data_IF_916705110923
#
_entry.id   IF_916705110923
#
_cell.length_a   1.000
_cell.length_b   1.000
_cell.length_c   1.000
_cell.angle_alpha   90.00
_cell.angle_beta   90.00
_cell.angle_gamma   90.00
#
_symmetry.space_group_name_H-M   'P 1'
#
loop_
_entity.id
_entity.type
_entity.pdbx_description
1 polymer ?
#
# COMPACT_ATOMS: atom_id res chain seq x y z
N UNK A 1 3.42 -25.10 9.72
CA UNK A 1 3.00 -23.74 8.61
C UNK A 1 1.47 -24.53 8.20
N UNK A 2 0.57 -24.03 8.74
CA UNK A 2 -0.56 -23.99 8.40
C UNK A 2 -0.76 -23.66 7.00
N UNK A 3 -2.09 -24.09 6.38
CA UNK A 3 -2.46 -24.16 5.21
C UNK A 3 -4.08 -23.43 5.32
N UNK A 4 -4.67 -22.37 4.88
CA UNK A 4 -5.87 -21.66 5.05
C UNK A 4 -6.68 -22.71 4.10
N UNK A 5 -6.17 -23.03 3.01
CA UNK A 5 -6.92 -23.49 1.54
C UNK A 5 -6.53 -25.05 2.17
N UNK A 6 -6.61 -26.40 1.78
CA UNK A 6 -6.56 -27.51 1.37
C UNK A 6 -5.66 -27.43 0.27
N UNK A 7 -4.66 -27.59 0.26
CA UNK A 7 -3.48 -27.97 -0.99
C UNK A 7 -3.66 -28.63 -2.04
N UNK A 8 -4.13 -30.10 -1.71
CA UNK A 8 -4.64 -30.89 -2.40
C UNK A 8 -6.09 -30.42 -3.64
N UNK A 9 -7.23 -29.28 -3.42
CA UNK A 9 -7.89 -28.79 -4.10
C UNK A 9 -6.93 -27.81 -4.65
N UNK A 10 -6.14 -27.07 -4.27
CA UNK A 10 -5.44 -26.07 -5.36
C UNK A 10 -4.41 -26.82 -6.29
N UNK A 11 -3.77 -27.71 -6.33
CA UNK A 11 -3.26 -28.86 -6.64
C UNK A 11 -3.80 -29.86 -8.39
N UNK A 12 -5.63 -29.70 -7.80
CA UNK A 12 -5.86 -30.42 -8.27
C UNK A 12 -6.94 -29.56 -9.81
N UNK A 13 -6.91 -27.71 -8.81
CA UNK A 13 -7.63 -26.99 -9.79
C UNK A 13 -6.16 -26.66 -10.83
N UNK A 14 -4.74 -26.42 -10.56
CA UNK A 14 -3.44 -26.08 -10.95
C UNK A 14 -3.10 -27.05 -12.10
N UNK A 15 -3.80 -28.59 -12.02
CA UNK A 15 -3.22 -30.05 -12.77
C UNK A 15 -4.64 -28.87 -13.92
N UNK A 16 -5.83 -28.58 -13.53
CA UNK A 16 -6.65 -28.48 -14.89
C UNK A 16 -6.42 -27.34 -15.66
N UNK A 17 -5.56 -26.63 -15.50
CA UNK A 17 -5.43 -25.36 -16.31
C UNK A 17 -3.95 -25.01 -16.55
N UNK A 18 -3.01 -26.24 -16.11
CA UNK A 18 -1.71 -26.15 -16.29
C UNK A 18 -1.50 -26.00 -18.23
N UNK A 19 -2.48 -26.78 -18.82
CA UNK A 19 -1.90 -27.04 -20.24
C UNK A 19 -2.35 -25.58 -20.87
N UNK A 20 -3.25 -25.30 -20.34
CA UNK A 20 -3.31 -23.44 -21.24
C UNK A 20 -2.56 -22.65 -20.39
N UNK A 21 -2.26 -22.33 -19.47
CA UNK A 21 -0.81 -21.67 -19.33
C UNK A 21 0.57 -21.87 -20.01
N UNK A 22 1.00 -23.16 -19.95
CA UNK A 22 1.77 -23.48 -20.70
C UNK A 22 2.19 -22.68 -22.21
N UNK A 23 1.07 -23.36 -22.68
CA UNK A 23 0.30 -22.76 -24.32
C UNK A 23 0.29 -20.96 -24.42
N UNK A 24 -0.06 -20.31 -23.00
CA UNK A 24 -0.29 -18.87 -22.90
C UNK A 24 1.23 -18.57 -22.90
N UNK A 25 1.78 -18.89 -21.73
CA UNK A 25 3.78 -18.57 -21.50
C UNK A 25 4.21 -18.89 -22.71
N UNK A 26 4.46 -19.90 -23.77
CA UNK A 26 5.41 -20.23 -24.87
C UNK A 26 4.81 -19.02 -25.89
N UNK A 27 3.65 -18.78 -25.51
CA UNK A 27 3.43 -17.67 -26.92
C UNK A 27 3.94 -16.46 -26.26
N UNK A 28 3.49 -16.41 -25.61
CA UNK A 28 4.14 -14.81 -24.67
C UNK A 28 5.75 -14.40 -24.30
N UNK A 29 6.45 -16.07 -24.46
CA UNK A 29 7.99 -15.43 -24.53
C UNK A 29 8.38 -15.99 -26.13
N UNK A 30 7.72 -16.24 -26.80
CA UNK A 30 7.77 -16.19 -28.31
C UNK A 30 7.67 -15.15 -28.89
N UNK A 31 6.84 -14.18 -28.45
CA UNK A 31 6.37 -12.63 -28.60
C UNK A 31 7.45 -11.42 -28.18
N UNK A 32 7.76 -12.20 -27.04
CA UNK A 32 8.46 -11.14 -26.12
C UNK A 32 10.45 -10.79 -26.44
N UNK A 33 10.86 -12.37 -27.19
CA UNK A 33 11.90 -12.65 -27.64
C UNK A 33 11.68 -12.13 -28.79
N UNK A 34 10.99 -11.62 -29.84
CA UNK A 34 11.26 -10.48 -31.04
C UNK A 34 11.39 -9.04 -30.48
N UNK A 35 11.26 -8.80 -29.23
CA UNK A 35 11.74 -7.88 -28.58
C UNK A 35 13.60 -7.68 -28.24
N UNK A 36 13.83 -8.55 -27.75
CA UNK A 36 14.83 -9.44 -27.05
C UNK A 36 14.83 -8.84 -25.54
N UNK A 37 13.03 -9.53 -24.87
CA UNK A 37 12.79 -9.59 -23.33
C UNK A 37 12.76 -11.09 -23.09
N UNK A 38 13.60 -11.60 -21.91
CA UNK A 38 13.47 -12.51 -21.69
C UNK A 38 13.02 -12.68 -20.50
N UNK A 39 11.62 -13.02 -21.01
CA UNK A 39 10.47 -13.60 -20.03
C UNK A 39 11.08 -13.92 -18.28
N UNK A 40 11.96 -15.30 -18.96
CA UNK A 40 12.36 -15.88 -16.97
C UNK A 40 12.86 -15.26 -16.32
N UNK A 41 13.72 -13.96 -16.92
CA UNK A 41 14.70 -13.47 -16.07
C UNK A 41 13.53 -12.23 -15.41
N UNK A 42 12.19 -11.91 -16.10
CA UNK A 42 11.40 -11.33 -14.88
C UNK A 42 10.66 -11.76 -14.49
N UNK A 43 10.08 -13.34 -14.62
CA UNK A 43 9.29 -14.32 -13.23
C UNK A 43 10.36 -14.08 -12.37
N UNK A 44 11.64 -14.03 -12.49
CA UNK A 44 12.13 -14.20 -11.35
C UNK A 44 12.29 -13.27 -10.20
N UNK A 45 12.53 -11.76 -10.91
CA UNK A 45 11.85 -10.57 -10.06
C UNK A 45 10.29 -10.25 -9.94
N UNK A 46 9.85 -11.29 -10.13
CA UNK A 46 7.91 -11.13 -10.01
C UNK A 46 7.52 -12.01 -8.90
N UNK A 47 8.54 -13.37 -8.75
CA UNK A 47 8.85 -13.85 -7.49
C UNK A 47 9.79 -13.59 -6.24
N UNK A 48 9.97 -12.07 -6.21
CA UNK A 48 10.38 -11.68 -4.97
C UNK A 48 9.59 -10.36 -4.71
N UNK A 49 8.60 -10.07 -5.49
CA UNK A 49 7.66 -8.98 -5.19
C UNK A 49 6.42 -9.22 -4.38
N UNK A 50 6.36 -8.90 -3.01
CA UNK A 50 5.24 -8.84 -2.19
C UNK A 50 4.37 -7.59 -2.09
N UNK A 51 3.31 -7.65 -1.58
CA UNK A 51 2.73 -6.46 -1.41
C UNK A 51 1.79 -6.88 0.17
N UNK A 52 1.79 -6.56 1.36
CA UNK A 52 0.90 -6.32 2.14
C UNK A 52 -0.36 -6.05 2.04
N UNK A 53 -1.40 -7.05 2.77
CA UNK A 53 -2.80 -6.96 2.96
C UNK A 53 -2.99 -5.66 3.92
N UNK A 54 -4.00 -4.69 4.00
CA UNK A 54 -4.62 -4.41 4.83
C UNK A 54 -5.14 -5.45 6.30
N UNK A 55 -5.46 -5.08 7.36
CA UNK A 55 -5.98 -5.92 8.27
C UNK A 55 -7.85 -5.39 8.16
N UNK A 56 -7.98 -4.20 7.85
CA UNK A 56 -9.13 -3.84 7.82
C UNK A 56 -9.55 -3.93 6.62
N UNK A 57 -9.22 -4.08 5.44
CA UNK A 57 -9.71 -4.73 4.35
C UNK A 57 -10.04 -5.99 4.09
N UNK A 58 -10.02 -6.99 4.93
CA UNK A 58 -10.73 -8.29 4.90
C UNK A 58 -11.58 -8.24 5.32
N UNK A 59 -12.29 -7.10 6.28
CA UNK A 59 -14.07 -7.39 6.55
C UNK A 59 -14.59 -6.43 5.46
N UNK A 60 -15.91 -6.53 5.24
CA UNK A 60 -16.64 -5.90 4.63
C UNK A 60 -16.27 -3.89 5.23
N UNK A 61 -16.31 -3.36 3.80
CA UNK A 61 -16.07 -1.66 4.12
C UNK A 61 -17.40 -1.14 3.63
N UNK A 62 -16.84 0.19 4.43
CA UNK A 62 -18.58 1.01 4.34
C UNK A 62 -18.24 2.34 4.33
N UNK A 63 -19.54 3.36 3.88
CA UNK A 63 -19.36 4.86 3.99
C UNK A 63 -20.05 5.16 5.51
N UNK A 64 -19.81 6.46 4.93
CA UNK A 64 -20.79 7.44 6.30
C UNK A 64 -22.48 7.05 5.61
N UNK A 65 -22.73 6.27 5.31
CA UNK A 65 -24.27 5.97 4.58
C UNK A 65 -24.42 4.79 5.22
N UNK A 66 -23.95 3.81 5.26
CA UNK A 66 -24.25 2.65 5.55
C UNK A 66 -23.12 1.59 5.46
N UNK A 67 -23.13 -0.11 6.08
CA UNK A 67 -22.21 -0.86 6.16
C UNK A 67 -23.14 -2.15 5.93
N UNK A 68 -22.80 -2.99 4.98
CA UNK A 68 -23.51 -4.14 4.23
C UNK A 68 -22.82 -5.91 4.26
N UNK A 69 -22.68 -5.89 5.34
CA UNK A 69 -22.07 -6.86 6.11
C UNK A 69 -21.84 -8.32 5.39
N UNK A 70 -21.50 -8.93 4.73
CA UNK A 70 -21.04 -10.47 4.18
C UNK A 70 -21.57 -11.40 4.99
N UNK A 71 -21.20 -12.42 4.74
CA UNK A 71 -21.57 -14.01 4.92
C UNK A 71 -20.41 -14.25 6.07
N UNK A 72 -20.07 -14.27 6.80
CA UNK A 72 -18.44 -15.17 7.46
C UNK A 72 -17.43 -14.00 8.02
N UNK A 73 -18.45 -12.54 8.60
CA UNK A 73 -17.41 -11.30 8.54
C UNK A 73 -16.31 -11.79 9.45
N UNK A 74 -15.16 -10.85 9.44
CA UNK A 74 -13.89 -11.75 11.01
C UNK A 74 -14.20 -10.38 12.10
N UNK A 75 -14.11 -11.25 13.12
CA UNK A 75 -14.24 -10.61 13.99
C UNK A 75 -13.16 -9.69 14.40
N UNK A 76 -11.85 -10.03 14.75
CA UNK A 76 -11.19 -10.61 15.69
C UNK A 76 -10.00 -10.15 14.51
N UNK A 77 -8.45 -9.75 15.11
CA UNK A 77 -7.42 -9.94 14.30
C UNK A 77 -6.96 -11.40 14.06
N UNK A 78 -7.22 -12.20 14.99
CA UNK A 78 -6.74 -13.98 14.41
C UNK A 78 -7.91 -14.07 13.42
N UNK A 79 -9.09 -14.22 13.08
CA UNK A 79 -10.21 -14.11 11.91
C UNK A 79 -9.27 -13.47 10.80
N UNK A 80 -9.49 -12.11 10.83
CA UNK A 80 -8.66 -11.56 9.75
C UNK A 80 -7.37 -12.60 8.93
N UNK A 81 -6.09 -12.94 10.13
CA UNK A 81 -4.85 -13.36 9.55
C UNK A 81 -5.34 -14.64 8.99
N UNK A 82 -6.48 -15.60 9.43
CA UNK A 82 -6.84 -16.48 8.81
C UNK A 82 -7.07 -16.33 7.38
N UNK A 83 -8.28 -15.02 7.25
CA UNK A 83 -8.39 -14.70 5.70
C UNK A 83 -7.75 -13.92 4.69
N UNK A 84 -6.53 -13.60 5.53
CA UNK A 84 -5.08 -13.04 4.66
C UNK A 84 -4.40 -13.95 4.26
N UNK A 85 -4.22 -15.38 4.64
CA UNK A 85 -3.59 -16.39 4.81
C UNK A 85 -4.45 -17.38 3.37
N UNK A 86 -5.48 -17.05 3.29
CA UNK A 86 -6.31 -17.50 2.56
C UNK A 86 -6.03 -16.87 0.78
N UNK A 87 -5.64 -15.57 1.13
CA UNK A 87 -5.29 -14.65 0.01
C UNK A 87 -3.74 -15.02 -0.35
N UNK A 88 -2.70 -15.10 0.77
CA UNK A 88 -1.43 -15.82 0.19
C UNK A 88 -1.17 -17.51 -0.23
N UNK A 89 -2.38 -17.77 0.47
CA UNK A 89 -2.06 -19.06 -0.04
C UNK A 89 -2.51 -19.18 -1.33
N UNK A 90 -3.67 -18.52 -2.33
CA UNK A 90 -3.73 -18.46 -3.37
C UNK A 90 -3.15 -17.75 -4.70
N UNK A 91 -2.60 -16.75 -4.41
CA UNK A 91 -1.87 -15.65 -5.25
C UNK A 91 -0.06 -15.69 -4.89
N UNK A 92 -0.01 -16.12 -3.22
CA UNK A 92 1.19 -15.76 -2.69
C UNK A 92 2.31 -15.11 -3.15
N UNK A 93 1.50 -13.53 -3.43
CA UNK A 93 2.53 -12.20 -3.05
C UNK A 93 2.18 -11.67 -2.19
N UNK A 94 1.30 -11.72 -0.63
CA UNK A 94 1.08 -11.15 0.22
C UNK A 94 1.49 -11.67 1.43
N UNK A 95 2.63 -11.98 1.69
CA UNK A 95 2.70 -12.86 2.61
C UNK A 95 2.59 -12.04 3.97
N UNK A 96 2.66 -10.86 4.20
CA UNK A 96 2.09 -9.83 5.39
C UNK A 96 1.18 -9.14 5.54
N UNK A 97 0.76 -8.59 6.33
CA UNK A 97 -0.34 -7.78 6.79
C UNK A 97 -0.24 -6.55 7.47
N UNK A 98 -0.72 -5.36 7.42
CA UNK A 98 -0.66 -4.17 8.17
C UNK A 98 -1.55 -4.25 9.18
N UNK A 99 -1.32 -4.13 9.97
CA UNK A 99 -2.46 -4.11 11.35
C UNK A 99 -2.52 -2.18 11.77
N UNK A 100 -3.70 -2.71 12.37
CA UNK A 100 -4.33 -1.35 12.45
C UNK A 100 -4.24 -1.38 14.17
N UNK A 101 -4.07 -0.25 14.58
CA UNK A 101 -4.03 0.16 15.88
C UNK A 101 -5.29 1.35 16.89
N UNK A 102 -5.76 1.22 17.23
CA UNK A 102 -6.27 -0.18 18.43
C UNK A 102 -6.77 -0.60 17.81
N UNK A 103 -7.93 -0.89 16.51
CA UNK A 103 -8.79 -1.75 15.78
C UNK A 103 -8.21 -3.26 15.83
N UNK A 104 -7.03 -3.52 15.91
CA UNK A 104 -6.34 -5.01 16.11
C UNK A 104 -5.43 -5.30 16.86
N UNK A 105 -5.84 -4.34 18.22
CA UNK A 105 -5.28 -4.76 19.89
C UNK A 105 -5.81 -6.02 20.54
N UNK A 106 -4.89 -6.45 21.16
CA UNK A 106 -5.07 -7.80 21.60
C UNK A 106 -4.50 -8.12 23.18
N UNK A 107 -4.85 -9.01 23.97
CA UNK A 107 -4.56 -8.91 25.31
C UNK A 107 -2.59 -9.42 25.29
N UNK A 108 -2.48 -9.80 24.13
CA UNK A 108 -1.20 -10.75 23.99
C UNK A 108 -0.73 -11.00 22.37
N UNK A 109 -0.23 -9.90 22.45
CA UNK A 109 0.63 -9.56 21.04
C UNK A 109 2.10 -10.54 20.62
N UNK A 110 2.36 -11.53 21.74
CA UNK A 110 3.45 -12.53 21.45
C UNK A 110 2.91 -13.73 20.79
N UNK A 111 1.08 -14.00 21.29
CA UNK A 111 0.12 -15.26 20.97
C UNK A 111 -0.27 -14.58 19.18
N UNK A 112 -0.44 -13.28 19.42
CA UNK A 112 -0.81 -13.10 17.94
C UNK A 112 0.44 -13.18 16.59
N UNK A 113 1.51 -13.30 17.41
CA UNK A 113 2.79 -13.20 16.61
C UNK A 113 3.22 -14.37 16.13
N UNK A 114 3.08 -15.36 17.34
CA UNK A 114 3.06 -16.94 16.91
C UNK A 114 1.56 -17.51 16.16
N UNK A 115 0.16 -17.03 15.78
CA UNK A 115 -0.38 -17.45 15.59
C UNK A 115 -0.34 -16.92 14.32
N UNK A 116 0.57 -15.68 13.46
CA UNK A 116 0.16 -15.30 12.36
C UNK A 116 1.60 -16.44 11.78
N UNK A 117 2.74 -15.97 12.48
CA UNK A 117 3.62 -17.10 12.10
C UNK A 117 3.41 -18.49 11.66
N UNK A 118 2.48 -19.28 12.35
CA UNK A 118 1.75 -20.25 11.99
C UNK A 118 1.24 -20.91 10.51
N UNK A 119 0.58 -19.51 9.96
CA UNK A 119 0.40 -19.46 8.69
C UNK A 119 1.43 -19.12 7.79
N UNK A 120 2.59 -18.27 8.47
CA UNK A 120 3.43 -17.93 7.39
C UNK A 120 3.08 -16.47 7.31
N UNK A 121 2.26 -15.80 7.93
CA UNK A 121 2.06 -14.26 7.78
C UNK A 121 2.89 -13.59 8.72
N UNK A 122 3.61 -12.55 8.19
CA UNK A 122 4.54 -11.56 8.81
C UNK A 122 3.04 -10.42 8.97
N UNK A 123 4.20 -9.38 9.79
CA UNK A 123 3.49 -7.94 9.78
C UNK A 123 4.29 -6.85 9.07
N UNK A 124 4.04 -6.33 8.08
CA UNK A 124 4.51 -5.30 7.44
C UNK A 124 4.51 -3.99 8.63
N UNK A 125 4.35 -2.76 7.82
CA UNK A 125 4.38 -1.82 8.84
C UNK A 125 2.67 -1.62 10.19
N UNK A 126 3.43 -0.84 10.72
CA UNK A 126 1.86 -0.81 11.89
C UNK A 126 1.54 0.31 11.77
N UNK A 127 -0.03 1.02 11.89
CA UNK A 127 -0.73 1.99 11.65
C UNK A 127 -1.67 2.78 12.72
N UNK A 128 -1.58 3.67 13.13
CA UNK A 128 -1.99 4.63 14.21
C UNK A 128 -3.07 5.28 13.86
N UNK A 129 -4.48 4.53 14.95
CA UNK A 129 -5.48 5.40 14.31
C UNK A 129 -5.59 7.26 15.69
N UNK A 130 -5.29 7.83 15.12
CA UNK A 130 -5.88 8.81 16.08
C UNK A 130 -6.49 10.29 15.53
N UNK A 131 -7.89 9.22 14.59
CA UNK A 131 -8.79 9.73 13.76
C UNK A 131 -10.33 9.61 14.46
N UNK A 132 -10.02 8.62 15.65
CA UNK A 132 -10.95 8.04 15.87
C UNK A 132 -11.14 9.01 18.16
N UNK A 133 -12.04 9.13 18.73
CA UNK A 133 -11.62 8.69 20.15
C UNK A 133 -11.41 7.66 20.37
N UNK A 134 -10.34 7.89 21.42
CA UNK A 134 -9.75 6.95 22.31
C UNK A 134 -11.14 5.85 23.26
N UNK A 135 -11.38 4.77 23.08
CA UNK A 135 -11.66 4.35 23.97
C UNK A 135 -12.04 4.22 25.49
N UNK A 136 -10.99 4.94 25.77
CA UNK A 136 -11.06 5.06 27.50
C UNK A 136 -11.67 6.52 27.96
N UNK A 137 -12.27 7.27 26.99
CA UNK A 137 -12.71 8.28 26.94
C UNK A 137 -11.73 9.66 28.05
N UNK A 138 -10.34 9.54 27.55
CA UNK A 138 -9.32 10.23 28.25
C UNK A 138 -9.01 11.99 27.23
N UNK A 139 -9.52 11.72 26.22
CA UNK A 139 -9.29 12.74 25.07
C UNK A 139 -10.31 12.70 24.00
N UNK A 140 -10.68 13.52 23.27
CA UNK A 140 -11.00 13.75 21.95
C UNK A 140 -10.43 14.16 21.28
N UNK A 141 -10.38 13.68 19.71
CA UNK A 141 -9.34 13.90 17.99
C UNK A 141 -10.61 14.91 17.78
N UNK A 142 -11.60 15.03 17.83
CA UNK A 142 -12.66 15.88 17.14
C UNK A 142 -11.90 16.72 16.81
N UNK A 143 -11.14 17.65 17.49
CA UNK A 143 -10.93 19.00 16.61
C UNK A 143 -9.18 19.09 16.43
N UNK A 144 -9.02 17.76 16.27
CA UNK A 144 -7.26 17.28 15.73
C UNK A 144 -6.83 16.48 16.84
N UNK A 145 -5.90 15.60 16.72
CA UNK A 145 -4.77 14.70 17.29
C UNK A 145 -3.41 15.79 17.95
N UNK A 146 -2.22 15.12 16.64
CA UNK A 146 -1.39 15.38 16.91
C UNK A 146 -0.94 16.99 16.53
N UNK A 147 -2.19 17.64 15.98
CA UNK A 147 -2.08 19.31 16.03
C UNK A 147 -3.03 19.97 16.47
N UNK A 148 -3.88 18.85 17.50
CA UNK A 148 -4.75 19.97 18.36
C UNK A 148 -4.67 20.90 19.29
N UNK A 149 -4.64 21.95 19.74
CA UNK A 149 -4.74 23.39 20.56
C UNK A 149 -4.37 22.87 22.12
N UNK A 150 -5.32 21.42 22.32
CA UNK A 150 -5.05 21.11 23.80
C UNK A 150 -3.52 20.29 23.82
N UNK A 151 -2.88 20.26 25.02
CA UNK A 151 -1.73 20.08 25.07
C UNK A 151 -2.07 18.04 25.88
N UNK A 152 -3.15 18.29 26.17
CA UNK A 152 -3.53 16.63 26.74
C UNK A 152 -3.91 15.82 25.56
N UNK A 153 -4.72 16.42 24.58
CA UNK A 153 -4.96 15.72 23.36
C UNK A 153 -3.70 15.40 22.29
N UNK A 154 -2.48 16.23 22.51
CA UNK A 154 -2.05 15.57 21.59
C UNK A 154 -0.88 14.89 22.20
N UNK A 155 -0.52 15.00 23.47
CA UNK A 155 0.18 13.77 24.52
C UNK A 155 -0.09 12.78 24.54
N UNK A 156 -2.26 12.25 24.52
CA UNK A 156 -3.08 10.81 23.93
C UNK A 156 -2.47 10.79 22.99
N UNK A 157 -2.55 11.53 21.59
CA UNK A 157 -1.94 11.23 20.04
C UNK A 157 -0.83 10.66 20.27
N UNK A 158 0.26 11.52 20.99
CA UNK A 158 1.71 10.75 20.95
C UNK A 158 1.75 9.24 21.56
N UNK A 159 0.91 9.25 22.87
CA UNK A 159 0.73 8.12 23.18
C UNK A 159 0.33 6.94 22.41
N UNK A 160 -0.57 6.88 21.88
CA UNK A 160 -1.00 5.81 20.59
C UNK A 160 0.28 5.13 19.87
N UNK A 161 0.49 6.68 19.10
CA UNK A 161 1.61 6.39 18.34
C UNK A 161 2.98 5.29 18.57
N UNK A 162 3.24 5.58 20.02
CA UNK A 162 4.63 5.05 20.61
C UNK A 162 4.20 3.48 21.26
N UNK A 163 2.93 3.61 21.49
CA UNK A 163 1.87 2.51 21.43
C UNK A 163 2.12 1.60 20.47
N UNK A 164 1.58 1.86 19.40
CA UNK A 164 1.81 1.34 18.36
C UNK A 164 3.12 0.55 17.72
N UNK A 165 3.91 1.54 18.15
CA UNK A 165 5.54 1.60 17.69
C UNK A 165 5.94 0.02 18.65
N UNK A 166 5.46 0.05 20.21
CA UNK A 166 5.83 -1.04 21.00
C UNK A 166 5.15 -2.54 20.81
N UNK A 167 4.39 -2.27 20.61
CA UNK A 167 3.26 -3.37 19.75
C UNK A 167 3.43 -3.63 18.52
N UNK A 168 4.24 -2.94 17.34
CA UNK A 168 4.81 -3.30 16.50
C UNK A 168 6.30 -3.95 16.08
N UNK A 169 6.60 -3.71 17.71
CA UNK A 169 8.36 -4.22 18.25
C UNK A 169 8.50 -5.87 18.07
N UNK A 170 7.13 -6.10 19.26
CA UNK A 170 6.35 -7.23 19.30
C UNK A 170 6.23 -8.49 18.24
N UNK A 171 5.59 -7.71 17.20
CA UNK A 171 5.14 -8.49 15.99
C UNK A 171 6.34 -8.20 15.23
N UNK A 172 7.38 -7.79 15.37
CA UNK A 172 8.84 -7.69 14.30
C UNK A 172 8.59 -6.95 13.30
N UNK A 173 7.50 -5.49 13.19
CA UNK A 173 7.01 -4.76 12.21
C UNK A 173 8.68 -3.63 12.02
N UNK A 174 8.95 -3.47 11.27
CA UNK A 174 9.94 -2.31 10.82
C UNK A 174 9.50 -0.55 10.73
N UNK A 175 8.55 -0.42 10.64
CA UNK A 175 7.78 0.60 10.61
C UNK A 175 6.26 1.30 11.14
N UNK A 176 6.12 2.88 11.08
CA UNK A 176 4.87 3.02 11.96
C UNK A 176 4.63 3.87 10.41
N UNK A 177 3.18 3.69 10.12
CA UNK A 177 2.76 4.82 9.53
C UNK A 177 1.52 5.86 10.04
N UNK A 178 1.73 6.85 10.10
CA UNK A 178 1.00 8.22 10.68
C UNK A 178 -0.15 8.54 9.59
N UNK A 179 -0.91 8.62 9.33
CA UNK A 179 -2.39 9.35 9.05
C UNK A 179 -3.09 9.58 10.30
N UNK A 180 -3.54 10.97 9.74
CA UNK A 180 -4.18 11.80 11.21
C UNK A 180 -5.44 12.53 10.05
N UNK A 181 -6.68 12.87 10.77
CA UNK A 181 -7.51 13.80 9.94
C UNK A 181 -7.46 14.95 10.28
N UNK A 182 -6.81 15.57 10.96
CA UNK A 182 -6.61 16.49 11.66
C UNK A 182 -6.63 18.15 10.50
N UNK A 183 -7.39 18.63 10.79
CA UNK A 183 -7.76 19.91 10.35
C UNK A 183 -8.93 20.96 10.20
N UNK A 184 -9.55 21.60 9.38
CA UNK A 184 -10.54 22.49 9.45
C UNK A 184 -11.85 22.33 8.56
N UNK A 185 -13.43 22.89 9.20
CA UNK A 185 -14.20 22.28 8.43
C UNK A 185 -14.29 24.11 7.96
N UNK A 186 -14.10 24.97 8.31
CA UNK A 186 -14.26 26.36 8.24
C UNK A 186 -13.30 27.23 8.28
N UNK A 187 -13.07 28.67 7.43
CA UNK A 187 -12.20 29.41 7.15
C UNK A 187 -11.82 30.21 9.05
N UNK A 188 -11.13 30.15 9.29
CA UNK A 188 -10.56 30.91 10.54
C UNK A 188 -10.62 29.75 11.91
N UNK A 189 -10.87 28.27 11.66
CA UNK A 189 -11.02 27.55 12.80
C UNK A 189 -9.65 26.98 13.34
N UNK A 190 -8.86 26.96 12.77
CA UNK A 190 -7.66 26.87 13.04
C UNK A 190 -6.35 27.70 12.27
N UNK A 191 -5.32 28.21 13.04
CA UNK A 191 -4.38 29.10 12.36
C UNK A 191 -3.37 27.72 11.69
N UNK A 192 -3.44 27.61 10.53
CA UNK A 192 -2.41 26.93 9.81
C UNK A 192 -1.21 26.83 10.09
N UNK A 193 -0.24 27.58 10.16
CA UNK A 193 0.85 27.82 10.66
C UNK A 193 1.40 27.18 12.02
N UNK A 194 0.50 27.46 13.32
CA UNK A 194 0.40 26.90 14.47
C UNK A 194 0.34 25.64 14.64
N UNK A 195 -1.01 24.63 13.61
CA UNK A 195 -1.11 23.81 13.54
C UNK A 195 -0.10 22.75 13.04
N UNK A 196 0.66 23.29 12.29
CA UNK A 196 2.06 22.37 11.15
C UNK A 196 2.87 22.68 12.42
N UNK A 197 3.01 23.62 13.25
CA UNK A 197 4.40 24.03 14.12
C UNK A 197 3.90 22.82 15.03
N UNK A 198 2.50 22.41 15.61
CA UNK A 198 2.39 21.33 16.90
C UNK A 198 2.69 19.64 16.32
N UNK A 199 2.15 19.63 14.64
CA UNK A 199 2.28 18.30 14.20
C UNK A 199 3.83 18.27 14.61
N UNK A 200 4.86 19.40 13.78
CA UNK A 200 5.91 18.61 13.97
C UNK A 200 6.66 18.78 15.38
N UNK A 201 6.24 19.18 16.27
CA UNK A 201 6.58 18.67 17.62
C UNK A 201 6.00 17.42 17.78
N UNK A 202 4.72 17.41 17.83
CA UNK A 202 4.16 15.85 18.27
C UNK A 202 5.04 15.14 18.08
N UNK A 203 5.63 14.92 16.34
CA UNK A 203 5.94 13.97 15.84
C UNK A 203 7.79 13.57 16.02
N UNK A 204 7.88 14.53 16.20
CA UNK A 204 9.56 14.97 16.97
C UNK A 204 9.43 14.27 18.36
N UNK A 205 8.38 14.12 18.74
CA UNK A 205 8.65 13.03 20.13
C UNK A 205 8.00 12.00 19.87
N UNK A 206 7.13 11.26 18.85
CA UNK A 206 7.55 10.30 18.09
C UNK A 206 8.37 10.30 17.33
N UNK A 207 9.18 10.22 16.53
CA UNK A 207 10.18 10.18 16.34
C UNK A 207 11.23 9.52 16.83
N UNK A 208 11.72 10.57 18.38
CA UNK A 208 12.58 10.52 18.92
C UNK A 208 12.29 8.79 19.60
N UNK A 209 10.90 8.09 19.41
CA UNK A 209 10.94 6.64 19.86
C UNK A 209 10.83 5.36 19.55
N UNK A 210 11.19 5.81 18.04
CA UNK A 210 11.61 4.98 16.97
C UNK A 210 12.50 4.09 17.38
N UNK A 211 12.44 3.03 16.93
CA UNK A 211 13.87 2.06 16.52
C UNK A 211 14.66 2.72 15.48
N UNK A 212 16.42 2.51 15.62
CA UNK A 212 16.80 2.71 14.85
C UNK A 212 17.11 2.33 13.28
N UNK A 213 16.25 1.01 13.08
CA UNK A 213 16.18 -0.06 11.99
C UNK A 213 14.81 0.59 11.56
N UNK A 214 13.99 1.85 12.49
CA UNK A 214 12.83 1.48 11.79
C UNK A 214 12.99 3.12 10.77
N UNK A 215 11.52 2.78 10.33
CA UNK A 215 11.00 4.45 9.53
C UNK A 215 9.54 4.78 9.51
N UNK A 216 9.26 5.72 9.47
CA UNK A 216 8.04 6.35 9.77
C UNK A 216 7.64 6.93 8.35
N UNK A 217 6.76 6.84 8.18
CA UNK A 217 5.84 7.05 6.85
C UNK A 217 4.33 7.92 7.33
N UNK A 218 4.84 9.60 6.51
CA UNK A 218 3.76 10.39 6.60
C UNK A 218 2.75 10.43 5.40
N UNK A 219 1.73 9.96 5.96
CA UNK A 219 0.96 9.86 4.82
C UNK A 219 -0.27 11.10 4.62
N UNK A 220 0.17 11.82 3.18
CA UNK A 220 -0.90 13.08 2.80
C UNK A 220 -2.25 12.68 2.73
N UNK A 221 -3.09 13.38 2.85
CA UNK A 221 -4.41 13.76 2.49
C UNK A 221 -5.50 15.22 2.01
N UNK A 222 -5.91 15.28 0.90
CA UNK A 222 -6.35 17.08 0.62
C UNK A 222 -7.36 17.12 1.45
N UNK A 223 -8.02 16.04 1.66
CA UNK A 223 -9.18 16.57 2.35
C UNK A 223 -9.57 15.07 2.80
N UNK A 224 -10.88 14.99 3.57
CA UNK A 224 -11.88 13.93 4.11
C UNK A 224 -11.00 13.88 5.63
N UNK A 225 -11.07 13.79 7.09
CA UNK A 225 -12.43 14.16 7.28
C UNK A 225 -12.48 15.84 7.82
N UNK A 226 -11.38 15.98 7.57
CA UNK A 226 -11.37 17.99 7.39
C UNK A 226 -11.59 18.38 5.71
N UNK A 227 -12.62 19.15 5.19
CA UNK A 227 -13.53 19.77 4.45
C UNK A 227 -13.16 21.48 4.14
N UNK A 228 -12.38 21.74 4.84
CA UNK A 228 -11.53 22.95 4.22
C UNK A 228 -9.81 23.29 4.17
N UNK A 229 -9.58 22.91 5.40
CA UNK A 229 -8.27 22.62 5.19
C UNK A 229 -7.29 21.19 5.80
N UNK A 230 -6.58 20.36 5.38
CA UNK A 230 -5.73 19.15 6.62
C UNK A 230 -4.47 19.92 6.41
N UNK A 231 -3.92 19.68 7.93
CA UNK A 231 -3.04 19.67 8.11
C UNK A 231 -1.59 18.98 7.43
N UNK A 232 -1.80 18.00 6.75
CA UNK A 232 -0.59 17.53 6.19
C UNK A 232 -1.65 16.58 4.49
N UNK A 233 -1.81 17.96 3.66
CA UNK A 233 -2.72 17.83 2.20
C UNK A 233 -2.30 17.56 1.79
N UNK A 234 -0.86 17.75 1.15
CA UNK A 234 -0.16 17.27 0.00
C UNK A 234 1.59 16.25 -0.24
N UNK A 235 1.78 15.80 -0.91
CA UNK A 235 3.18 15.63 -0.89
C UNK A 235 4.40 16.50 -0.63
N UNK A 236 3.72 17.85 -0.75
CA UNK A 236 4.82 19.06 -0.56
C UNK A 236 4.59 19.13 0.92
N UNK A 237 3.77 18.68 1.76
CA UNK A 237 3.66 19.50 3.04
C UNK A 237 4.37 18.01 3.97
N UNK A 238 4.12 16.61 3.27
CA UNK A 238 4.27 15.49 3.63
C UNK A 238 6.09 15.70 3.94
N UNK A 239 6.77 16.17 2.65
CA UNK A 239 8.05 15.96 2.41
C UNK A 239 9.10 17.55 3.22
N UNK A 240 7.97 18.46 3.21
CA UNK A 240 8.59 19.04 4.66
C UNK A 240 9.13 18.64 5.89
N UNK A 241 7.56 18.04 6.31
CA UNK A 241 7.63 17.35 7.49
C UNK A 241 8.71 16.39 7.60
N UNK A 242 8.89 15.55 6.74
CA UNK A 242 9.70 13.89 6.41
C UNK A 242 11.04 14.45 6.61
N UNK A 243 11.02 16.11 6.03
CA UNK A 243 12.58 16.71 6.07
C UNK A 243 12.78 17.35 7.01
N UNK A 244 12.40 17.73 8.10
CA UNK A 244 12.40 18.24 9.35
C UNK A 244 12.47 17.45 10.24
N UNK A 245 11.99 16.48 10.14
CA UNK A 245 12.00 15.01 11.21
C UNK A 245 13.23 14.06 11.47
N UNK A 246 13.80 14.05 10.06
CA UNK A 246 14.96 13.54 9.67
C UNK A 246 14.88 12.21 8.85
N UNK A 247 16.28 11.21 8.87
CA UNK A 247 16.26 10.28 7.96
C UNK A 247 15.18 9.18 8.18
N UNK A 248 14.80 9.01 8.98
CA UNK A 248 14.05 7.71 9.52
C UNK A 248 12.38 8.16 9.11
N UNK A 249 12.41 9.54 9.09
CA UNK A 249 10.81 10.02 8.32
C UNK A 249 10.56 9.77 6.53
N UNK A 250 9.95 9.48 5.82
CA UNK A 250 9.62 9.10 4.45
C UNK A 250 8.18 9.51 4.62
N UNK A 251 7.82 9.85 3.03
CA UNK A 251 6.85 10.29 3.02
C UNK A 251 5.77 8.32 2.39
N UNK A 252 4.83 8.66 2.56
CA UNK A 252 3.76 7.73 2.05
C UNK A 252 2.79 7.92 1.02
N UNK A 253 2.77 7.33 -0.29
CA UNK A 253 1.85 7.91 -1.08
C UNK A 253 0.38 7.00 -1.64
N UNK A 254 -0.23 7.49 -1.10
CA UNK A 254 -2.14 6.95 -1.33
C UNK A 254 -2.05 7.17 -2.63
N UNK A 255 -2.97 6.83 -3.60
CA UNK A 255 -3.27 6.90 -4.90
C UNK A 255 -4.20 7.53 -4.62
N UNK A 256 -5.33 7.55 -4.00
CA UNK A 256 -6.66 8.12 -3.81
C UNK A 256 -6.46 9.77 -3.04
N UNK A 257 -5.54 10.03 -2.55
CA UNK A 257 -5.27 11.35 -1.81
C UNK A 257 -4.66 12.27 -2.32
N UNK A 258 -4.98 12.70 -3.75
CA UNK A 258 -4.45 13.40 -4.43
C UNK A 258 -5.37 14.45 -4.85
N UNK A 259 -5.12 15.23 -5.18
CA UNK A 259 -6.80 16.58 -5.69
C UNK A 259 -6.40 16.05 -6.99
N UNK A 260 -7.72 16.34 -7.92
CA UNK A 260 -8.26 15.91 -9.23
C UNK A 260 -7.17 16.06 -10.35
N UNK A 261 -6.70 15.12 -11.08
CA UNK A 261 -6.18 15.35 -12.27
C UNK A 261 -4.48 15.63 -12.18
N UNK A 262 -4.30 15.40 -10.52
CA UNK A 262 -3.07 15.79 -10.27
C UNK A 262 -2.53 13.99 -11.34
N UNK A 263 -0.92 15.12 -11.23
CA UNK A 263 0.20 13.48 -12.22
C UNK A 263 0.84 12.68 -10.72
N UNK A 264 0.29 11.54 -10.22
CA UNK A 264 1.07 11.08 -9.02
C UNK A 264 1.99 10.57 -9.75
N UNK A 265 2.67 9.61 -10.77
CA UNK A 265 3.76 9.44 -11.00
C UNK A 265 5.24 10.53 -11.27
N UNK A 266 4.46 11.72 -11.79
CA UNK A 266 5.14 12.51 -10.92
C UNK A 266 5.48 13.06 -9.59
N UNK A 267 4.61 12.71 -8.77
CA UNK A 267 5.29 12.65 -7.19
C UNK A 267 5.48 11.96 -7.14
N UNK A 268 5.42 10.70 -7.32
CA UNK A 268 6.75 9.53 -6.98
C UNK A 268 7.44 10.13 -7.35
N UNK A 269 8.10 10.13 -8.71
CA UNK A 269 8.94 10.72 -9.33
C UNK A 269 10.08 11.59 -8.62
N UNK A 270 9.53 12.59 -8.05
CA UNK A 270 10.09 13.82 -7.15
C UNK A 270 10.57 13.19 -5.91
N UNK A 271 9.18 12.15 -5.24
CA UNK A 271 10.01 11.91 -3.84
C UNK A 271 11.06 10.51 -3.93
N UNK A 272 11.68 10.21 -4.85
CA UNK A 272 12.39 9.37 -4.99
C UNK A 272 13.66 9.98 -5.68
N UNK A 273 13.45 11.24 -6.16
CA UNK A 273 14.73 12.02 -6.45
C UNK A 273 15.08 12.89 -5.12
N UNK A 274 14.16 13.14 -4.44
CA UNK A 274 14.90 13.82 -3.06
C UNK A 274 14.84 12.77 -1.81
N UNK A 275 14.78 11.58 -1.92
CA UNK A 275 14.97 10.23 -1.06
C UNK A 275 13.71 10.19 -0.53
N UNK A 276 12.53 10.75 -0.26
CA UNK A 276 11.77 10.55 0.70
C UNK A 276 10.20 9.97 0.28
N UNK A 277 10.41 9.22 -1.20
CA UNK A 277 9.39 7.83 -0.98
C UNK A 277 9.74 7.02 -0.13
N UNK A 278 8.89 6.57 0.99
CA UNK A 278 8.85 5.50 2.01
C UNK A 278 8.22 4.45 1.47
N UNK A 279 6.85 4.32 0.96
CA UNK A 279 5.89 3.40 0.57
C UNK A 279 4.61 3.75 -0.10
N UNK A 280 4.13 2.74 -0.21
CA UNK A 280 2.56 2.78 -1.18
C UNK A 280 1.50 2.36 -0.31
N UNK A 281 0.10 3.02 -0.68
CA UNK A 281 -0.80 2.58 -0.24
C UNK A 281 -1.76 2.49 -1.53
N UNK A 282 -2.04 1.37 -2.00
CA UNK A 282 -2.65 0.87 -3.12
C UNK A 282 -4.23 0.88 -3.43
N UNK A 283 -4.86 1.75 -4.42
CA UNK A 283 -5.74 1.37 -4.40
C UNK A 283 -6.53 2.32 -5.56
N UNK A 284 -7.63 2.09 -6.06
CA UNK A 284 -8.13 3.04 -7.29
C UNK A 284 -9.35 4.19 -7.04
N UNK A 285 -9.38 4.66 -7.84
CA UNK A 285 -10.19 5.74 -7.30
C UNK A 285 -11.01 6.60 -8.75
N UNK A 286 -12.27 7.14 -8.86
CA UNK A 286 -12.03 7.80 -9.62
C UNK A 286 -13.09 9.51 -9.15
N UNK A 287 -13.30 9.61 -8.02
CA UNK A 287 -13.75 10.66 -7.50
C UNK A 287 -13.01 11.24 -6.54
N UNK A 288 -13.11 10.92 -5.59
CA UNK A 288 -11.90 11.13 -4.23
C UNK A 288 -11.15 10.24 -3.50
N UNK A 289 -11.33 9.90 -2.23
CA UNK A 289 -10.58 8.58 -1.67
C UNK A 289 -11.84 7.32 -1.58
N UNK A 290 -12.13 7.17 -2.51
CA UNK A 290 -12.96 5.66 -2.57
C UNK A 290 -12.44 4.30 -2.77
N UNK A 291 -11.07 4.05 -2.17
CA UNK A 291 -10.70 3.10 -1.76
C UNK A 291 -11.27 1.47 -2.71
N UNK A 292 -10.97 1.61 -4.00
CA UNK A 292 -11.64 0.59 -4.90
C UNK A 292 -10.45 -0.25 -5.28
N UNK A 293 -10.61 -1.57 -6.03
CA UNK A 293 -9.58 -2.17 -6.09
C UNK A 293 -8.92 -1.59 -7.06
N UNK A 294 -7.52 -1.81 -6.80
CA UNK A 294 -5.96 -1.79 -7.44
C UNK A 294 -6.46 -2.01 -9.05
N UNK A 295 -5.99 -0.74 -9.97
CA UNK A 295 -6.34 -0.80 -11.45
C UNK A 295 -7.46 -1.05 -12.00
N UNK A 296 -8.43 -1.29 -11.04
CA UNK A 296 -10.00 -1.19 -11.75
C UNK A 296 -10.50 -0.31 -12.68
N UNK A 297 -10.00 1.03 -12.24
CA UNK A 297 -10.68 2.03 -12.52
C UNK A 297 -9.41 2.73 -13.75
N UNK A 298 -8.69 2.66 -13.62
CA UNK A 298 -7.20 3.28 -14.09
C UNK A 298 -5.54 2.46 -14.18
N UNK A 299 -6.18 1.40 -14.30
CA UNK A 299 -4.95 0.37 -14.56
C UNK A 299 -3.50 0.88 -15.21
N UNK A 300 -3.85 1.90 -16.64
CA UNK A 300 -2.46 2.63 -16.84
C UNK A 300 -1.85 3.69 -15.77
N UNK A 301 -2.33 4.24 -15.04
CA UNK A 301 -1.91 5.32 -13.75
C UNK A 301 -1.13 4.36 -13.42
N UNK A 302 -1.31 2.88 -12.72
CA UNK A 302 -0.80 2.12 -11.98
C UNK A 302 0.48 1.88 -12.59
N UNK A 303 0.12 1.23 -13.80
CA UNK A 303 1.42 0.66 -14.90
C UNK A 303 2.61 1.80 -14.59
N UNK A 304 1.73 3.57 -15.32
CA UNK A 304 2.66 4.56 -14.94
C UNK A 304 3.51 4.63 -13.31
N UNK A 305 2.90 4.85 -12.43
CA UNK A 305 3.34 4.67 -11.22
C UNK A 305 4.83 3.58 -11.34
N UNK A 306 4.55 2.46 -11.33
CA UNK A 306 5.16 1.37 -11.57
C UNK A 306 6.56 1.40 -12.42
N UNK A 307 6.33 2.07 -13.81
CA UNK A 307 7.26 2.96 -14.79
C UNK A 307 8.39 3.61 -13.91
N UNK A 308 8.05 4.29 -13.15
CA UNK A 308 8.80 5.02 -12.32
C UNK A 308 9.78 4.68 -10.98
N UNK A 309 8.71 3.69 -10.82
CA UNK A 309 9.73 2.80 -9.68
C UNK A 309 10.87 1.74 -10.23
N UNK A 310 10.73 1.24 -11.25
CA UNK A 310 11.14 -0.26 -12.23
C UNK A 310 12.43 0.81 -12.89
N UNK A 311 12.26 2.30 -13.46
CA UNK A 311 13.80 2.92 -14.31
C UNK A 311 13.99 3.10 -12.79
N UNK A 312 13.73 4.22 -11.70
CA UNK A 312 14.77 3.88 -10.46
C UNK A 312 15.33 3.31 -10.00
N UNK A 313 14.77 2.03 -9.95
CA UNK A 313 15.52 0.65 -9.60
C UNK A 313 16.49 0.26 -10.63
N UNK A 314 16.31 0.65 -11.61
CA UNK A 314 17.87 0.39 -12.88
C UNK A 314 18.90 1.04 -12.04
N UNK A 315 18.57 2.17 -11.94
CA UNK A 315 19.58 3.37 -11.18
C UNK A 315 19.86 3.14 -9.81
N UNK A 316 19.43 2.84 -9.09
CA UNK A 316 19.86 2.12 -8.35
C UNK A 316 19.99 3.05 -7.28
N UNK A 317 18.31 3.57 -7.56
CA UNK A 317 17.88 5.20 -6.61
C UNK A 317 16.72 4.53 -5.46
N UNK A 318 16.74 3.37 -5.52
CA UNK A 318 15.07 2.68 -4.72
C UNK A 318 15.91 2.54 -3.08
N UNK A 319 15.59 2.59 -2.57
CA UNK A 319 15.53 2.82 -0.65
C UNK A 319 14.48 1.65 -0.31
N UNK A 320 14.52 0.78 0.69
CA UNK A 320 13.34 0.06 0.73
C UNK A 320 12.21 0.62 0.91
N UNK A 321 11.37 0.33 0.09
CA UNK A 321 9.90 0.90 -0.12
C UNK A 321 8.88 -0.29 0.58
N UNK A 322 8.07 0.17 1.62
CA UNK A 322 6.64 -0.72 1.56
C UNK A 322 5.34 -0.44 0.51
N UNK A 323 5.38 -1.64 -0.14
CA UNK A 323 4.62 -2.27 -0.52
C UNK A 323 3.00 -2.13 -0.08
N UNK A 324 2.06 -1.69 0.30
CA UNK A 324 0.86 -2.27 0.70
C UNK A 324 -0.64 -2.01 -0.02
N UNK A 325 -1.51 -2.35 0.48
CA UNK A 325 -2.86 -2.35 -0.43
C UNK A 325 -3.40 -1.12 0.94
N UNK A 326 -4.17 -0.31 0.40
CA UNK A 326 -5.19 0.37 1.09
C UNK A 326 -6.68 0.04 0.81
N UNK A 327 -7.37 -0.57 1.18
CA UNK A 327 -8.86 -0.56 0.16
C UNK A 327 -10.05 -0.81 0.71
N UNK A 328 -11.23 -0.25 0.74
CA UNK A 328 -12.33 -0.73 1.42
C UNK A 328 -13.69 -1.69 0.60
N UNK A 329 -13.58 -2.94 0.56
CA UNK A 329 -14.77 -3.73 -0.05
C UNK A 329 -15.99 -3.62 0.19
N UNK A 330 -17.12 -2.90 -0.51
CA UNK A 330 -17.89 -2.12 0.44
C UNK A 330 -19.24 -3.07 -0.65
N UNK A 331 -18.83 -4.03 -1.81
CA UNK A 331 -20.06 -4.58 -2.31
C UNK A 331 -19.63 -5.70 -3.34
N UNK A 332 -18.50 -6.78 -2.84
CA UNK A 332 -17.90 -7.67 -3.37
C UNK A 332 -17.50 -8.45 -1.53
N UNK A 333 -17.04 -9.92 -2.63
CA UNK A 333 -16.52 -10.14 -1.54
C UNK A 333 -15.17 -9.74 -1.09
N UNK A 334 -14.49 -9.51 0.23
CA UNK A 334 -12.94 -8.81 0.63
C UNK A 334 -11.75 -9.97 0.03
N UNK A 335 -11.97 -10.55 0.17
CA UNK A 335 -10.68 -11.79 -0.12
C UNK A 335 -10.63 -12.05 -1.44
N UNK A 336 -11.71 -11.40 -2.37
CA UNK A 336 -11.57 -11.73 -3.94
C UNK A 336 -11.13 -10.09 -4.20
N UNK A 337 -11.49 -9.61 -3.81
CA UNK A 337 -11.20 -8.11 -4.23
C UNK A 337 -9.81 -7.94 -4.02
N UNK A 338 -9.11 -8.17 -2.85
CA UNK A 338 -7.90 -8.27 -2.45
C UNK A 338 -6.90 -8.62 -3.05
N UNK A 339 -7.15 -10.53 -3.57
CA UNK A 339 -6.83 -10.76 -4.73
C UNK A 339 -6.77 -10.57 -5.86
N UNK A 340 -7.44 -9.64 -6.43
CA UNK A 340 -7.74 -9.38 -7.99
C UNK A 340 -6.87 -8.13 -7.76
N UNK A 341 -7.01 -6.95 -6.86
CA UNK A 341 -6.11 -5.85 -6.83
C UNK A 341 -4.15 -6.12 -6.33
N UNK A 342 -4.07 -7.24 -5.65
CA UNK A 342 -2.50 -7.46 -5.30
C UNK A 342 -2.15 -8.43 -6.84
N UNK A 343 -2.97 -9.52 -7.44
CA UNK A 343 -2.63 -9.49 -8.81
C UNK A 343 -2.61 -8.21 -10.02
N UNK A 344 -3.04 -7.31 -10.06
CA UNK A 344 -2.88 -5.81 -10.76
C UNK A 344 -2.13 -5.11 -10.53
N UNK A 345 -1.79 -5.30 -9.24
CA UNK A 345 -0.52 -4.31 -8.67
C UNK A 345 0.77 -5.53 -9.72
N UNK A 346 1.19 -6.87 -9.54
CA UNK A 346 1.82 -7.36 -9.73
C UNK A 346 1.95 -7.29 -11.43
N UNK A 347 0.70 -7.24 -12.04
CA UNK A 347 0.69 -7.28 -13.80
C UNK A 347 1.12 -6.24 -13.64
N UNK A 348 1.04 -4.60 -13.11
CA UNK A 348 1.28 -3.67 -13.26
C UNK A 348 3.24 -3.68 -13.14
N UNK A 349 3.49 -4.27 -12.23
CA UNK A 349 5.26 -4.40 -12.30
C UNK A 349 5.76 -5.39 -12.97
N UNK A 350 4.63 -5.92 -13.69
CA UNK A 350 5.34 -7.00 -14.51
C UNK A 350 5.74 -6.18 -15.88
N UNK A 351 4.93 -5.43 -16.16
CA UNK A 351 4.61 -4.28 -17.75
C UNK A 351 5.13 -3.31 -17.28
N UNK A 352 5.85 -2.94 -16.43
CA UNK A 352 7.14 -2.13 -16.15
C UNK A 352 8.37 -2.44 -16.43
N UNK A 353 8.72 -3.76 -15.91
CA UNK A 353 9.96 -4.68 -16.06
C UNK A 353 10.33 -4.92 -17.79
N UNK A 354 8.89 -4.97 -18.52
CA UNK A 354 8.98 -4.99 -20.14
C UNK A 354 9.91 -3.53 -20.98
N UNK A 355 9.82 -2.46 -19.70
CA UNK A 355 10.25 -1.42 -20.65
C UNK A 355 11.40 -1.55 -21.12
N UNK A 356 12.00 -1.32 -21.87
CA UNK A 356 13.35 -1.01 -22.47
C UNK A 356 13.36 0.67 -22.28
N UNK A 357 14.40 0.38 -21.03
CA UNK A 357 14.58 2.22 -20.49
C UNK A 357 15.57 2.93 -20.95
N UNK A 358 16.87 2.20 -21.71
CA UNK A 358 17.96 3.10 -22.63
C UNK A 358 17.31 2.83 -23.70
N UNK A 359 16.18 2.84 -24.76
CA UNK A 359 15.42 2.69 -25.87
C UNK A 359 14.63 4.21 -25.33
N UNK A 360 14.13 3.96 -24.33
CA UNK A 360 12.93 5.05 -23.72
C UNK A 360 13.47 6.56 -23.64
N UNK A 361 15.38 6.49 -22.68
CA UNK A 361 15.66 7.56 -22.31
C UNK A 361 16.49 8.24 -24.32
N UNK A 362 16.81 6.99 -24.73
CA UNK A 362 17.32 8.29 -26.21
C UNK A 362 16.49 8.56 -27.18
N UNK A 363 15.04 8.12 -26.71
CA UNK A 363 13.35 8.77 -27.53
C UNK A 363 13.55 10.11 -26.79
N UNK A 364 13.94 9.61 -25.01
CA UNK A 364 13.08 11.08 -24.84
C UNK A 364 14.38 12.59 -25.35
N UNK A 365 15.79 12.07 -25.58
CA UNK A 365 16.88 13.26 -25.52
C UNK A 365 16.62 13.45 -27.17
N UNK A 366 15.86 12.46 -28.27
CA UNK A 366 15.55 12.97 -29.26
C UNK A 366 14.31 13.79 -29.59
N UNK A 367 13.51 13.87 -28.61
CA UNK A 367 12.26 14.54 -28.26
C UNK A 367 11.40 13.96 -29.30
N UNK A 368 11.23 12.25 -29.39
CA UNK A 368 10.17 11.63 -30.25
C UNK A 368 8.99 10.90 -29.62
N UNK A 369 8.13 11.81 -29.34
CA UNK A 369 7.08 11.67 -28.17
C UNK A 369 6.21 10.47 -28.90
N UNK A 370 6.35 10.39 -30.27
CA UNK A 370 5.10 9.23 -30.93
C UNK A 370 5.91 7.69 -31.00
N UNK A 371 6.96 7.57 -30.59
CA UNK A 371 8.08 6.70 -30.90
C UNK A 371 8.00 5.94 -28.94
N UNK A 372 8.36 7.23 -28.24
CA UNK A 372 8.06 6.40 -26.69
C UNK A 372 6.47 6.20 -26.44
N UNK A 373 5.55 7.72 -26.75
CA UNK A 373 3.68 6.84 -26.51
C UNK A 373 4.01 5.22 -27.26
N UNK A 374 4.04 4.90 -28.38
CA UNK A 374 3.93 3.60 -28.91
C UNK A 374 4.67 2.50 -28.51
N UNK A 375 5.81 2.86 -27.35
CA UNK A 375 6.14 1.77 -26.92
C UNK A 375 5.47 1.18 -25.39
N UNK A 376 5.32 2.74 -25.03
CA UNK A 376 4.45 2.46 -23.55
C UNK A 376 3.52 2.02 -23.65
N UNK A 377 2.30 2.21 -24.52
CA UNK A 377 1.49 1.70 -24.91
C UNK A 377 1.02 0.29 -25.13
N UNK A 378 2.24 -0.14 -26.25
CA UNK A 378 2.46 -2.06 -26.63
C UNK A 378 2.81 -2.30 -25.30
N UNK A 379 3.53 -1.90 -24.74
CA UNK A 379 4.23 -3.29 -23.67
C UNK A 379 2.91 -2.61 -22.35
N UNK A 380 2.06 -1.99 -22.13
CA UNK A 380 0.80 -1.70 -21.16
C UNK A 380 -0.06 -2.92 -21.81
N UNK A 381 -0.26 -2.80 -23.28
CA UNK A 381 -1.44 -3.99 -23.35
C UNK A 381 -0.93 -5.32 -24.07
N UNK A 382 -0.04 -5.72 -23.43
CA UNK A 382 0.78 -6.69 -23.46
C UNK A 382 0.36 -7.67 -22.18
N UNK A 383 -0.79 -8.25 -22.78
CA UNK A 383 -1.04 -9.42 -21.44
C UNK A 383 0.64 -10.46 -20.96
N UNK A 384 0.56 -9.75 -19.81
CA UNK A 384 2.02 -10.47 -18.80
C UNK A 384 1.33 -11.39 -17.72
N UNK A 385 -0.19 -12.06 -17.73
CA UNK A 385 -0.52 -12.62 -17.19
C UNK A 385 -0.27 -14.23 -16.77
N UNK A 386 -0.14 -14.53 -18.09
CA UNK A 386 0.54 -16.08 -18.11
C UNK A 386 1.98 -15.89 -17.36
N UNK A 387 3.10 -14.92 -17.46
CA UNK A 387 4.48 -14.36 -16.70
C UNK A 387 3.73 -14.57 -14.99
N UNK A 388 2.69 -13.58 -14.85
CA UNK A 388 2.52 -13.47 -13.24
C UNK A 388 2.46 -14.96 -12.86
N UNK A 389 1.23 -15.53 -13.04
CA UNK A 389 0.70 -17.01 -12.77
C UNK A 389 1.89 -18.00 -12.68
N UNK A 390 2.50 -17.94 -14.03
CA UNK A 390 4.08 -18.93 -13.59
C UNK A 390 5.14 -18.48 -12.55
N UNK A 391 5.17 -17.18 -11.79
CA UNK A 391 5.82 -17.00 -11.35
C UNK A 391 5.88 -17.37 -9.87
N UNK A 392 4.64 -17.56 -9.02
CA UNK A 392 4.21 -18.41 -8.05
C UNK A 392 4.65 -19.84 -7.78
N UNK A 393 5.86 -20.07 -6.77
CA UNK A 393 5.79 -21.69 -7.02
C UNK A 393 4.55 -22.83 -6.68
N UNK A 394 4.03 -22.94 -8.18
CA UNK A 394 3.09 -24.02 -7.61
C UNK A 394 1.62 -23.90 -7.12
N UNK A 395 1.62 -22.30 -6.51
CA UNK A 395 -0.03 -22.01 -6.02
C UNK A 395 -0.57 -20.98 -6.51
N UNK A 396 -1.34 -21.41 -7.68
CA UNK A 396 -2.42 -21.30 -8.48
C UNK A 396 -4.20 -21.66 -7.85
N UNK A 397 -4.89 -20.71 -7.55
CA UNK A 397 -6.20 -20.29 -8.67
C UNK A 397 -6.77 -18.79 -8.88
N UNK A 398 -6.91 -18.15 -9.50
CA UNK A 398 -7.68 -17.36 -9.85
C UNK A 398 -8.23 -17.15 -11.33
N UNK A 399 -9.36 -17.13 -11.82
CA UNK A 399 -9.88 -16.65 -12.72
C UNK A 399 -11.43 -16.65 -12.39
#
# INVERSE_FOLDING_TARGET
>A
MFKAINKELIDQHNQSQKSNLDFDFEYLEQKLKKFNIDIHAIKEQIKKFQVAVPTWGVGTGGTRFARFPGIGEPQNIFDKIEDCAVINDLIGFTQKVSPHFPWDNVEDFKELKEFADSYGIGFDVVNSNTFQDPADGLASFKYGSLTNSSQEARDKAIEVNTQSIDNGKILGSKGLTVWIGDGGNFPGQMSFSKSLERYIDSMKKIYAHLPKDWTVLLEHKPYEPAFYSTVISDWGTSYICAKELGDQAMCLVDLGHHLPNTNIEMVVSRLIDVNKLGGFHFNDSKFGDDDLDAGSINPYELFLIFNELTAASQKNKLSNIAYMIDQSHNVTDPIESLMLSANEIVNSYAKSLLVNYAQLEEAQDQHDPFSMQKLKIFLFCTDVAPGVLMAPFLKWPCH
#
